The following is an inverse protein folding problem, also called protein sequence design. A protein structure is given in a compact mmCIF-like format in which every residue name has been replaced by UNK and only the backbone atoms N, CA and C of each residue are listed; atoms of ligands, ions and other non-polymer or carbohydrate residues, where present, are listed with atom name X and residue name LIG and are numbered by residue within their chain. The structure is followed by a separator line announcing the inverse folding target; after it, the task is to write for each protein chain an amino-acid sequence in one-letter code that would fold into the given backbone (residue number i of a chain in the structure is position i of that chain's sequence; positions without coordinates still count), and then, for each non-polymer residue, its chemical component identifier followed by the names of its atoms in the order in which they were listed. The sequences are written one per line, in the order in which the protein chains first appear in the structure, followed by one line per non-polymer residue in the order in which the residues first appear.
data_IF_791501294558
#
_entry.id   IF_791501294558
#
_cell.length_a   1.000
_cell.length_b   1.000
_cell.length_c   1.000
_cell.angle_alpha   90.00
_cell.angle_beta   90.00
_cell.angle_gamma   90.00
#
_symmetry.space_group_name_H-M   'P 1'
#
loop_
_entity.id
_entity.type
_entity.pdbx_description
1 polymer ?
#
# COMPACT_ATOMS: atom_id res chain seq x y z
N UNK A 1 21.45 11.88 4.36
CA UNK A 1 21.53 12.65 3.36
C UNK A 1 22.63 13.66 3.71
N UNK A 2 23.75 14.22 3.37
CA UNK A 2 23.95 15.72 2.93
C UNK A 2 23.72 16.92 2.58
N UNK A 3 22.39 16.89 2.33
CA UNK A 3 22.08 18.04 1.77
C UNK A 3 21.84 17.49 -0.08
N UNK A 4 21.28 18.71 -0.91
CA UNK A 4 21.21 18.22 -2.47
C UNK A 4 22.87 18.05 -2.73
N UNK A 5 23.58 17.17 -3.81
CA UNK A 5 24.63 17.31 -3.92
C UNK A 5 25.18 18.75 -4.84
N UNK A 6 26.18 18.77 -4.41
CA UNK A 6 26.72 20.65 -4.81
C UNK A 6 26.72 20.42 -6.58
N UNK A 7 27.22 19.31 -7.26
CA UNK A 7 26.84 19.51 -8.71
C UNK A 7 25.27 19.63 -9.36
N UNK A 8 24.56 19.51 -8.71
CA UNK A 8 22.88 19.68 -8.48
C UNK A 8 22.82 20.94 -8.43
N UNK A 9 22.91 21.27 -6.71
CA UNK A 9 22.33 22.40 -6.37
C UNK A 9 22.89 24.12 -6.75
N UNK A 10 23.97 23.59 -7.78
CA UNK A 10 24.78 24.74 -8.50
C UNK A 10 25.09 24.98 -9.93
N UNK A 11 24.82 23.42 -10.54
CA UNK A 11 24.92 23.73 -12.38
C UNK A 11 24.32 23.08 -12.54
N UNK A 12 23.16 22.34 -12.38
CA UNK A 12 21.83 22.04 -12.73
C UNK A 12 20.91 23.14 -13.07
N UNK A 13 19.81 23.06 -13.51
CA UNK A 13 18.60 24.31 -13.98
C UNK A 13 17.85 23.94 -12.55
N UNK A 14 17.01 24.29 -12.42
CA UNK A 14 15.67 24.17 -11.42
C UNK A 14 15.17 22.70 -12.01
N UNK A 15 14.79 22.18 -11.26
CA UNK A 15 13.39 20.96 -12.05
C UNK A 15 12.07 21.55 -11.35
N UNK A 16 10.91 21.03 -12.37
CA UNK A 16 9.88 21.11 -11.82
C UNK A 16 9.10 20.03 -11.04
N UNK A 17 9.63 19.26 -10.46
CA UNK A 17 9.59 17.66 -9.94
C UNK A 17 10.52 17.26 -9.57
N UNK A 18 10.89 17.36 -8.08
CA UNK A 18 11.68 15.81 -7.72
C UNK A 18 10.71 15.02 -6.78
N UNK A 19 11.16 13.57 -7.26
CA UNK A 19 10.75 12.87 -7.04
C UNK A 19 11.88 11.62 -6.09
N UNK A 20 11.02 10.76 -5.17
CA UNK A 20 11.61 10.01 -4.61
C UNK A 20 10.76 8.23 -4.33
N UNK A 21 11.54 7.28 -4.57
CA UNK A 21 10.63 5.82 -4.44
C UNK A 21 11.35 5.15 -3.73
N UNK A 22 11.14 3.81 -3.54
CA UNK A 22 11.57 2.76 -2.80
C UNK A 22 11.60 2.95 -1.33
N UNK A 23 11.46 3.84 -0.78
CA UNK A 23 11.37 3.91 0.50
C UNK A 23 12.48 4.79 0.71
N UNK A 24 13.20 5.70 -0.25
CA UNK A 24 14.34 6.41 -0.02
C UNK A 24 14.81 7.29 1.01
N UNK A 25 13.45 8.00 1.50
CA UNK A 25 14.02 8.76 2.63
C UNK A 25 13.39 7.91 4.07
N UNK A 26 12.95 6.99 4.23
CA UNK A 26 13.54 5.95 5.54
C UNK A 26 14.97 5.41 5.78
N UNK A 27 15.65 6.02 4.89
CA UNK A 27 16.97 5.62 4.68
C UNK A 27 17.63 7.00 6.16
N UNK A 28 16.92 7.87 6.02
CA UNK A 28 17.65 8.64 6.69
C UNK A 28 17.00 9.06 8.09
N UNK A 29 17.36 9.81 8.98
CA UNK A 29 16.95 10.20 10.09
C UNK A 29 16.62 11.73 9.91
N UNK A 30 15.52 12.15 10.34
CA UNK A 30 14.72 13.46 10.24
C UNK A 30 15.34 14.67 10.03
N UNK A 31 16.88 14.67 10.40
CA UNK A 31 17.64 16.19 10.16
C UNK A 31 18.03 16.06 8.65
N UNK A 32 18.19 15.03 8.18
CA UNK A 32 19.05 14.61 6.94
C UNK A 32 17.55 14.93 5.83
N UNK A 33 16.45 14.43 6.30
CA UNK A 33 15.54 14.44 6.14
C UNK A 33 14.70 15.65 5.59
N UNK A 34 15.01 16.86 6.29
CA UNK A 34 14.78 17.94 6.77
C UNK A 34 15.82 18.83 5.80
N UNK A 35 17.12 18.49 5.67
CA UNK A 35 18.36 19.23 5.16
C UNK A 35 17.99 19.18 3.37
N UNK A 36 17.88 17.51 2.88
CA UNK A 36 18.17 17.37 1.44
C UNK A 36 16.60 18.07 1.08
N UNK A 37 15.32 18.09 2.06
CA UNK A 37 14.51 19.06 1.61
C UNK A 37 14.09 20.04 1.52
N UNK A 38 14.72 20.72 2.09
CA UNK A 38 15.16 22.47 2.34
C UNK A 38 16.00 22.67 1.18
N UNK A 39 17.20 22.17 0.98
CA UNK A 39 17.75 22.00 -0.30
C UNK A 39 16.57 21.79 -1.61
N UNK A 40 15.94 21.13 -1.81
CA UNK A 40 15.30 20.94 -2.76
C UNK A 40 14.41 21.91 -2.72
N UNK A 41 14.06 22.73 -2.02
CA UNK A 41 13.10 23.67 -1.76
C UNK A 41 13.83 25.23 -2.28
N UNK A 42 14.95 25.28 -1.63
CA UNK A 42 15.90 26.22 -2.52
C UNK A 42 15.88 26.36 -3.82
N UNK A 43 16.59 24.61 -4.44
CA UNK A 43 16.92 24.86 -5.75
C UNK A 43 15.52 24.69 -7.00
N UNK A 44 14.25 24.81 -6.47
CA UNK A 44 13.22 24.13 -7.49
C UNK A 44 12.61 25.47 -7.55
N UNK A 45 12.00 25.43 -8.88
CA UNK A 45 10.93 26.96 -9.24
C UNK A 45 9.69 26.91 -8.23
N UNK A 46 8.91 27.85 -8.38
CA UNK A 46 7.81 28.41 -8.01
C UNK A 46 7.21 27.19 -8.28
N UNK A 47 6.03 26.62 -7.57
CA UNK A 47 4.85 25.79 -7.90
C UNK A 47 5.28 24.15 -8.29
N UNK A 48 6.54 24.14 -8.04
CA UNK A 48 7.65 22.69 -8.39
C UNK A 48 6.92 21.59 -7.33
N UNK A 49 6.82 20.27 -7.70
CA UNK A 49 6.11 19.74 -7.17
C UNK A 49 7.48 18.74 -6.70
N UNK A 50 7.51 18.24 -4.85
CA UNK A 50 8.14 17.24 -4.22
C UNK A 50 7.37 16.04 -3.70
N UNK A 51 7.86 15.03 -4.27
CA UNK A 51 6.98 13.39 -3.59
C UNK A 51 8.15 12.77 -2.57
N UNK A 52 7.51 12.72 -1.71
CA UNK A 52 8.44 11.92 -0.43
C UNK A 52 7.97 10.75 -0.61
N UNK A 53 8.81 9.26 0.08
CA UNK A 53 8.63 8.41 0.20
C UNK A 53 9.16 7.41 1.63
N UNK A 54 8.30 7.12 2.09
CA UNK A 54 8.93 6.58 2.81
C UNK A 54 8.02 5.06 3.73
N UNK A 55 8.88 4.27 4.92
CA UNK A 55 7.79 2.77 5.34
C UNK A 55 6.74 3.59 6.14
N UNK A 56 5.93 3.16 6.50
CA UNK A 56 4.62 3.44 6.67
C UNK A 56 4.91 2.55 8.14
N UNK A 57 4.80 3.32 9.39
CA UNK A 57 4.70 3.11 10.60
C UNK A 57 3.85 1.85 10.77
N UNK A 58 2.89 2.18 10.91
CA UNK A 58 1.85 0.78 10.80
C UNK A 58 1.53 -0.14 10.00
N UNK A 59 1.83 -0.58 9.30
CA UNK A 59 1.74 -1.62 8.11
C UNK A 59 1.07 -2.43 8.79
N UNK A 60 0.57 -3.59 8.17
CA UNK A 60 0.29 -4.58 9.12
C UNK A 60 1.44 -5.71 9.39
N UNK A 61 2.43 -5.93 8.05
CA UNK A 61 3.65 -6.40 8.03
C UNK A 61 4.39 -6.85 8.99
N UNK A 62 4.28 -5.57 9.77
CA UNK A 62 5.03 -4.91 11.25
C UNK A 62 4.26 -4.62 12.55
N UNK A 63 3.11 -5.42 12.73
CA UNK A 63 2.32 -5.19 13.69
C UNK A 63 3.16 -5.67 15.13
N UNK A 64 3.96 -6.33 15.35
CA UNK A 64 4.83 -5.94 16.53
C UNK A 64 5.62 -5.01 16.94
N UNK A 65 5.98 -4.34 15.98
CA UNK A 65 6.47 -2.98 16.17
C UNK A 65 5.59 -1.80 16.51
N UNK A 66 4.48 -1.58 15.98
CA UNK A 66 3.20 -0.64 16.11
C UNK A 66 3.57 0.60 18.02
N UNK A 67 4.32 -0.52 18.52
CA UNK A 67 4.24 0.02 20.31
C UNK A 67 5.38 1.42 20.32
N UNK A 68 6.38 1.69 19.11
CA UNK A 68 7.33 2.11 19.45
C UNK A 68 6.80 3.69 19.06
N UNK A 69 7.25 4.89 20.49
CA UNK A 69 7.00 5.83 20.43
C UNK A 69 6.80 6.83 19.04
N UNK A 70 6.10 7.46 19.04
CA UNK A 70 5.98 8.49 17.20
C UNK A 70 6.58 9.71 17.54
N UNK A 71 6.99 10.06 19.48
CA UNK A 71 8.23 11.32 19.39
C UNK A 71 10.02 10.76 19.47
N UNK A 72 10.15 9.38 19.02
CA UNK A 72 11.11 8.91 18.89
C UNK A 72 11.62 8.33 17.73
N UNK A 73 12.23 9.06 16.81
CA UNK A 73 12.45 8.08 15.83
C UNK A 73 13.08 6.65 15.64
N UNK A 74 12.50 5.87 15.10
CA UNK A 74 12.32 4.05 15.08
C UNK A 74 12.85 3.94 13.89
N UNK A 75 14.04 2.92 13.73
CA UNK A 75 14.91 2.24 12.65
C UNK A 75 14.48 0.78 13.27
N UNK A 76 13.43 0.54 11.90
CA UNK A 76 13.57 -1.16 11.99
C UNK A 76 14.82 -1.73 11.35
N UNK A 77 15.28 -2.71 11.95
CA UNK A 77 16.37 -3.70 11.23
C UNK A 77 15.87 -4.67 9.81
N UNK A 78 15.33 -3.95 8.95
CA UNK A 78 15.11 -4.45 7.99
C UNK A 78 15.55 -5.13 7.24
N UNK A 79 15.20 -6.76 7.20
CA UNK A 79 15.57 -7.76 6.55
C UNK A 79 15.42 -8.21 5.38
N UNK A 80 16.72 -8.08 4.32
CA UNK A 80 16.19 -8.73 3.29
C UNK A 80 15.64 -10.51 3.10
N UNK A 81 14.60 -11.08 3.72
CA UNK A 81 14.37 -12.46 3.92
C UNK A 81 13.74 -12.80 2.95
N UNK A 82 13.03 -12.09 2.27
CA UNK A 82 11.68 -12.34 1.20
C UNK A 82 12.52 -12.68 0.32
N UNK A 83 13.72 -12.94 -0.18
CA UNK A 83 14.04 -13.10 -1.55
C UNK A 83 14.72 -15.05 -1.53
N UNK A 84 14.72 -15.27 -0.32
CA UNK A 84 15.10 -16.59 0.15
C UNK A 84 13.65 -17.39 0.00
N UNK A 85 13.55 -18.64 -0.15
CA UNK A 85 12.59 -19.71 -0.38
C UNK A 85 12.33 -19.73 1.65
N UNK A 86 10.98 -20.50 2.11
CA UNK A 86 10.46 -20.33 3.40
C UNK A 86 11.33 -21.10 3.71
N UNK A 87 11.97 -22.47 3.12
CA UNK A 87 12.75 -23.52 4.03
C UNK A 87 14.15 -22.64 4.27
N UNK A 88 15.00 -22.09 3.62
CA UNK A 88 15.94 -21.42 3.14
C UNK A 88 16.36 -20.49 4.40
N UNK A 89 15.26 -19.27 4.53
CA UNK A 89 15.14 -18.50 5.62
C UNK A 89 15.94 -18.59 6.62
N UNK A 90 15.84 -19.94 7.18
CA UNK A 90 16.38 -20.20 9.06
C UNK A 90 17.85 -20.42 8.48
N UNK A 91 18.58 -20.68 7.47
CA UNK A 91 19.80 -20.76 7.45
C UNK A 91 20.76 -20.21 6.36
N UNK A 92 19.70 -19.26 5.53
CA UNK A 92 20.57 -18.37 4.69
C UNK A 92 21.62 -17.11 5.85
N UNK A 93 22.33 -16.51 4.98
CA UNK A 93 22.56 -15.44 5.62
C UNK A 93 21.93 -13.92 5.23
N UNK A 94 20.86 -13.75 5.89
CA UNK A 94 19.96 -12.56 5.38
C UNK A 94 20.73 -11.33 6.07
N UNK A 95 20.75 -10.50 4.85
CA UNK A 95 21.42 -9.01 5.00
C UNK A 95 20.13 -8.36 5.73
N UNK A 96 20.94 -7.47 6.72
CA UNK A 96 19.29 -6.59 7.32
C UNK A 96 20.37 -5.07 7.17
N UNK A 97 19.38 -3.80 6.68
CA UNK A 97 19.86 -2.70 7.23
C UNK A 97 18.92 -1.74 7.80
N UNK A 98 19.38 -1.04 8.92
CA UNK A 98 18.13 0.15 9.46
C UNK A 98 17.47 1.16 8.46
N UNK A 99 16.17 0.91 8.75
CA UNK A 99 14.96 1.67 8.11
C UNK A 99 14.01 2.31 8.75
N UNK A 100 13.92 4.01 9.13
CA UNK A 100 13.24 4.54 9.82
C UNK A 100 11.10 4.43 9.08
N UNK A 101 10.92 4.05 10.26
CA UNK A 101 9.32 3.52 9.88
C UNK A 101 8.90 5.09 10.30
N UNK A 102 7.64 5.55 9.36
CA UNK A 102 6.88 6.99 9.93
C UNK A 102 5.23 6.84 9.56
N UNK A 103 4.69 7.51 10.43
CA UNK A 103 3.42 8.18 10.37
C UNK A 103 3.31 9.34 9.94
N UNK A 104 1.98 9.66 9.51
CA UNK A 104 1.76 11.43 8.39
C UNK A 104 2.20 12.29 9.45
N UNK A 105 2.28 12.38 10.63
CA UNK A 105 2.93 13.27 11.28
C UNK A 105 4.09 13.72 11.76
N UNK A 106 4.56 12.90 11.69
CA UNK A 106 6.01 12.54 11.50
C UNK A 106 6.72 13.34 10.00
N UNK A 107 6.23 12.38 9.32
CA UNK A 107 6.64 13.13 7.56
C UNK A 107 6.45 14.80 7.83
N UNK A 108 4.62 15.33 8.75
CA UNK A 108 4.60 17.25 8.76
C UNK A 108 5.36 17.72 9.36
N UNK A 109 5.58 17.05 10.04
CA UNK A 109 6.50 17.20 11.31
C UNK A 109 8.50 17.84 10.70
N UNK A 110 9.11 16.71 9.97
CA UNK A 110 9.41 16.76 8.93
C UNK A 110 9.46 18.05 7.43
N UNK A 111 8.54 18.16 7.19
CA UNK A 111 8.09 19.28 5.79
C UNK A 111 8.08 20.48 6.78
N UNK A 112 7.48 20.56 7.95
CA UNK A 112 7.57 21.80 8.30
C UNK A 112 8.49 22.82 9.12
N UNK A 113 9.69 21.51 9.27
CA UNK A 113 11.24 22.13 9.88
C UNK A 113 11.90 22.33 8.37
N UNK A 114 11.74 21.39 7.21
CA UNK A 114 12.19 22.12 6.20
C UNK A 114 11.59 23.41 5.65
N UNK A 115 10.67 23.56 5.60
CA UNK A 115 9.91 24.62 5.00
C UNK A 115 10.52 25.96 6.02
N UNK A 116 10.80 25.96 7.06
CA UNK A 116 11.68 26.62 8.48
C UNK A 116 13.00 26.73 8.05
N UNK A 117 13.57 25.64 7.55
CA UNK A 117 14.85 25.95 7.56
C UNK A 117 15.29 26.49 6.22
N UNK A 118 14.32 26.71 5.24
CA UNK A 118 13.90 27.22 3.54
C UNK A 118 13.91 28.20 3.72
N UNK A 119 13.15 28.58 4.47
CA UNK A 119 12.33 30.12 4.37
C UNK A 119 11.37 29.99 3.10
N UNK A 120 10.83 28.63 2.78
CA UNK A 120 9.82 28.75 1.41
C UNK A 120 8.84 27.91 2.41
N UNK A 121 7.40 28.25 1.94
CA UNK A 121 6.39 27.09 2.24
C UNK A 121 6.45 25.62 1.31
N UNK A 122 5.89 25.03 2.07
CA UNK A 122 5.94 23.87 1.64
C UNK A 122 4.28 23.21 1.79
N UNK A 123 3.76 23.15 0.74
CA UNK A 123 2.07 22.84 0.67
C UNK A 123 1.67 21.16 0.06
N UNK A 124 1.39 20.72 1.68
CA UNK A 124 0.58 19.59 1.45
C UNK A 124 -0.51 19.04 0.38
N UNK A 125 -0.25 18.64 -0.34
CA UNK A 125 -1.21 18.17 -1.68
C UNK A 125 -2.21 17.06 -1.37
N UNK A 126 -1.57 16.02 -1.18
CA UNK A 126 -2.04 14.38 -0.74
C UNK A 126 -0.90 13.85 -0.01
N UNK A 127 -1.47 12.98 0.87
CA UNK A 127 -1.28 11.64 1.36
C UNK A 127 -1.69 10.55 1.01
N UNK A 128 -1.06 9.00 0.61
CA UNK A 128 -1.81 7.61 0.54
C UNK A 128 -0.97 6.96 1.11
N UNK A 129 -1.32 5.82 1.49
CA UNK A 129 -0.13 4.56 1.69
C UNK A 129 -0.48 3.35 0.72
N UNK A 130 0.84 2.64 0.94
CA UNK A 130 0.67 1.56 -0.57
C UNK A 130 1.11 0.52 -0.21
N UNK A 131 0.51 -0.64 -0.65
CA UNK A 131 0.43 -2.41 -0.88
C UNK A 131 0.13 -2.26 0.54
N UNK A 132 -1.15 -2.54 0.88
CA UNK A 132 -1.75 -3.34 2.31
C UNK A 132 -1.72 -4.47 2.02
N UNK A 133 -2.06 -5.10 0.72
CA UNK A 133 -2.20 -6.17 0.57
C UNK A 133 -1.06 -7.35 -0.20
N UNK A 134 0.15 -6.89 -0.68
CA UNK A 134 1.38 -7.14 -1.54
C UNK A 134 2.68 -6.69 -1.09
N UNK A 135 2.70 -5.89 0.67
CA UNK A 135 4.16 -5.70 0.86
C UNK A 135 4.48 -7.31 1.24
N UNK A 136 6.10 -6.87 0.71
CA UNK A 136 7.40 -8.24 0.68
C UNK A 136 6.91 -9.14 2.17
N UNK A 137 7.11 -8.18 3.48
CA UNK A 137 7.03 -9.02 4.18
C UNK A 137 5.83 -9.72 4.76
N UNK A 138 4.53 -9.30 4.25
CA UNK A 138 3.31 -10.19 4.74
C UNK A 138 3.93 -11.79 4.21
N UNK A 139 4.70 -12.47 3.44
CA UNK A 139 4.81 -13.62 3.37
C UNK A 139 6.09 -13.83 3.89
N UNK A 140 6.79 -13.10 4.94
CA UNK A 140 7.80 -13.55 6.04
C UNK A 140 7.46 -13.60 6.98
N UNK A 141 6.95 -13.08 7.37
CA UNK A 141 6.09 -12.97 9.01
C UNK A 141 7.05 -12.57 10.34
N UNK A 142 8.29 -11.96 9.53
CA UNK A 142 9.26 -11.79 10.32
C UNK A 142 8.80 -10.39 11.75
N UNK A 143 8.38 -9.90 11.08
CA UNK A 143 7.73 -8.30 12.22
C UNK A 143 6.28 -8.52 12.41
N UNK A 144 5.68 -9.97 12.24
CA UNK A 144 4.16 -10.11 12.62
C UNK A 144 3.92 -11.57 11.90
N UNK A 145 3.66 -12.25 12.86
CA UNK A 145 3.40 -13.86 12.69
C UNK A 145 1.98 -14.01 12.54
N UNK A 146 1.25 -13.49 12.07
CA UNK A 146 -0.17 -13.16 12.16
C UNK A 146 -0.50 -12.47 10.47
N UNK A 147 0.59 -12.38 9.68
CA UNK A 147 0.47 -11.60 8.19
C UNK A 147 0.15 -12.89 7.29
N UNK A 148 -0.95 -12.53 6.65
CA UNK A 148 -1.52 -13.48 5.29
C UNK A 148 -0.66 -13.58 4.31
N UNK A 149 -0.70 -14.93 3.66
CA UNK A 149 0.19 -15.56 2.69
C UNK A 149 -0.89 -14.51 1.50
N UNK A 150 -0.68 -13.51 1.13
CA UNK A 150 -1.58 -12.93 -0.33
C UNK A 150 -1.08 -12.70 -1.22
N UNK A 151 0.56 -12.13 -1.46
CA UNK A 151 1.21 -11.91 -2.82
C UNK A 151 1.17 -13.31 -3.84
N UNK A 152 1.25 -14.15 -3.26
CA UNK A 152 0.69 -15.51 -4.47
C UNK A 152 -0.96 -15.56 -4.72
N UNK A 153 -1.18 -15.73 -4.10
CA UNK A 153 -2.72 -15.83 -4.88
C UNK A 153 -3.49 -14.35 -5.65
N UNK A 154 -2.82 -13.30 -4.63
CA UNK A 154 -3.27 -11.73 -5.40
C UNK A 154 -2.58 -12.07 -6.86
N UNK A 155 -1.42 -12.02 -6.99
CA UNK A 155 -0.75 -12.05 -8.46
C UNK A 155 -1.53 -13.50 -9.36
N UNK A 156 -1.42 -14.19 -8.47
CA UNK A 156 -2.71 -15.43 -9.57
C UNK A 156 -3.99 -14.84 -9.83
N UNK A 157 -4.43 -14.00 -9.44
CA UNK A 157 -5.59 -13.42 -10.67
C UNK A 157 -5.47 -12.57 -11.70
N UNK A 158 -4.24 -12.26 -11.90
CA UNK A 158 -3.30 -11.40 -13.38
C UNK A 158 -3.05 -12.45 -13.92
N UNK A 159 -2.45 -13.85 -13.80
CA UNK A 159 -2.18 -14.62 -14.65
C UNK A 159 -3.15 -15.20 -15.78
N UNK A 160 -2.56 -15.56 -16.71
CA UNK A 160 -3.74 -15.68 -17.61
C UNK A 160 -3.85 -17.49 -17.87
N UNK A 161 -4.81 -17.96 -17.65
CA UNK A 161 -5.26 -19.67 -18.19
C UNK A 161 -4.80 -20.35 -16.23
N UNK A 162 -4.90 -19.13 -15.18
CA UNK A 162 -4.53 -19.70 -13.89
C UNK A 162 -5.90 -19.25 -13.61
N UNK A 163 -6.52 -20.30 -12.48
CA UNK A 163 -7.74 -20.24 -11.58
C UNK A 163 -7.19 -19.99 -10.43
N UNK A 164 -7.17 -19.20 -9.78
CA UNK A 164 -6.85 -18.55 -8.19
C UNK A 164 -8.09 -19.64 -7.28
N UNK A 165 -7.50 -20.07 -5.91
CA UNK A 165 -8.11 -20.11 -5.37
C UNK A 165 -8.76 -19.23 -4.46
N UNK A 166 -9.72 -19.12 -4.66
CA UNK A 166 -10.61 -17.62 -4.59
C UNK A 166 -10.57 -17.10 -2.25
N UNK A 167 -10.57 -18.87 -2.23
CA UNK A 167 -10.31 -18.96 -0.65
C UNK A 167 -9.42 -18.27 -0.28
N UNK A 168 -7.95 -18.73 -0.56
CA UNK A 168 -6.80 -18.39 -0.23
C UNK A 168 -6.34 -16.70 0.26
N UNK A 169 -7.38 -16.21 -0.70
CA UNK A 169 -7.32 -14.27 -0.58
C UNK A 169 -8.22 -13.62 0.88
N UNK A 170 -8.93 -15.00 1.61
CA UNK A 170 -9.53 -14.52 3.03
C UNK A 170 -8.45 -14.32 3.93
N UNK A 171 -8.74 -13.12 4.56
CA UNK A 171 -7.86 -12.66 5.34
C UNK A 171 -8.36 -12.93 7.06
N UNK A 172 -7.81 -13.80 7.72
CA UNK A 172 -7.99 -13.91 9.65
C UNK A 172 -7.52 -12.62 10.42
N UNK A 173 -7.80 -11.48 9.88
CA UNK A 173 -7.17 -10.60 10.61
C UNK A 173 -6.96 -10.85 12.45
N UNK A 174 -5.81 -10.59 12.80
CA UNK A 174 -5.43 -10.25 14.17
C UNK A 174 -5.44 -9.01 14.62
N UNK A 175 -5.65 -8.58 15.52
CA UNK A 175 -5.92 -7.04 16.43
C UNK A 175 -4.47 -6.68 17.21
N UNK A 176 -4.21 -5.59 17.77
CA UNK A 176 -3.15 -6.39 18.45
C UNK A 176 -3.79 -5.01 19.61
N UNK A 177 -3.79 -5.39 21.18
CA UNK A 177 -4.01 -4.89 22.26
C UNK A 177 -3.36 -3.24 22.36
N UNK A 178 -4.20 -2.65 22.45
CA UNK A 178 -3.94 -0.97 22.90
C UNK A 178 -3.62 -0.33 21.61
N UNK A 179 -4.18 -0.61 20.47
CA UNK A 179 -4.41 -0.25 19.43
C UNK A 179 -5.86 0.22 18.59
N UNK A 180 -6.47 0.03 19.33
CA UNK A 180 -7.78 0.14 18.95
C UNK A 180 -8.14 1.28 17.13
N UNK A 181 -7.59 2.30 17.26
CA UNK A 181 -7.65 3.04 16.13
C UNK A 181 -6.57 2.40 15.14
N UNK A 182 -5.89 1.61 15.23
CA UNK A 182 -5.58 0.74 13.94
C UNK A 182 -6.13 -0.34 13.34
N UNK A 183 -6.35 -1.24 14.80
CA UNK A 183 -7.44 -2.35 14.66
C UNK A 183 -8.70 -2.00 13.89
N UNK A 184 -9.04 -0.70 14.33
CA UNK A 184 -10.51 -0.58 13.54
C UNK A 184 -10.56 -0.55 12.01
N UNK A 185 -9.52 0.26 11.48
CA UNK A 185 -8.87 0.79 10.05
C UNK A 185 -9.19 -0.91 9.55
N UNK A 186 -7.58 -1.74 9.86
CA UNK A 186 -7.33 -2.92 9.00
C UNK A 186 -8.69 -4.43 9.40
N UNK A 187 -9.15 -4.17 10.92
CA UNK A 187 -10.81 -5.18 10.71
C UNK A 187 -11.86 -4.56 9.69
N UNK A 188 -11.91 -3.19 9.39
CA UNK A 188 -12.53 -2.33 8.51
C UNK A 188 -12.23 -2.83 7.14
N UNK A 189 -10.89 -2.61 6.64
CA UNK A 189 -10.21 -3.28 5.74
C UNK A 189 -10.33 -4.41 4.62
N UNK A 190 -9.85 -5.47 5.65
CA UNK A 190 -10.38 -6.98 5.85
C UNK A 190 -11.50 -7.17 5.11
N UNK A 191 -12.21 -7.05 5.78
CA UNK A 191 -13.54 -7.09 6.09
C UNK A 191 -13.96 -6.61 4.70
N UNK A 192 -13.97 -5.55 4.28
CA UNK A 192 -14.37 -5.06 3.07
C UNK A 192 -14.02 -6.16 1.70
N UNK A 193 -12.71 -6.52 1.84
CA UNK A 193 -11.55 -7.32 0.82
C UNK A 193 -12.36 -8.77 0.97
N UNK A 194 -12.53 -9.01 2.35
CA UNK A 194 -13.13 -10.66 2.52
C UNK A 194 -14.47 -10.88 1.45
N UNK A 195 -15.53 -9.85 2.17
CA UNK A 195 -17.05 -9.43 1.53
C UNK A 195 -16.85 -9.47 -0.16
N UNK A 196 -15.68 -8.64 -0.55
CA UNK A 196 -15.38 -8.64 -2.35
C UNK A 196 -15.33 -9.81 -2.58
N UNK A 197 -14.29 -10.82 -2.01
CA UNK A 197 -13.78 -11.87 -2.52
C UNK A 197 -15.13 -13.28 -2.28
N UNK A 198 -15.68 -13.17 -1.06
CA UNK A 198 -17.51 -14.09 -0.82
C UNK A 198 -18.24 -13.98 -1.75
N UNK A 199 -18.03 -12.53 -2.30
CA UNK A 199 -19.36 -12.29 -2.94
C UNK A 199 -19.07 -12.65 -4.12
N UNK A 200 -18.10 -12.40 -4.60
CA UNK A 200 -17.56 -13.28 -5.94
C UNK A 200 -17.63 -14.62 -6.01
N UNK A 201 -17.08 -15.67 -5.05
CA UNK A 201 -17.27 -16.99 -4.82
C UNK A 201 -18.37 -17.19 -5.30
N UNK A 202 -19.26 -16.44 -4.73
CA UNK A 202 -20.86 -16.76 -4.44
C UNK A 202 -21.67 -16.37 -6.15
N UNK A 203 -21.21 -15.27 -6.89
CA UNK A 203 -21.66 -15.17 -8.00
C UNK A 203 -21.18 -16.11 -8.59
N UNK A 204 -19.87 -16.45 -8.61
CA UNK A 204 -19.60 -17.87 -9.58
C UNK A 204 -20.19 -18.84 -9.05
N UNK A 205 -20.35 -19.12 -8.29
CA UNK A 205 -21.23 -20.80 -7.92
C UNK A 205 -22.49 -20.64 -8.58
N UNK A 206 -22.67 -19.35 -8.51
CA UNK A 206 -24.56 -19.26 -9.42
C UNK A 206 -24.54 -19.05 -10.86
N UNK A 207 -23.24 -18.72 -11.74
CA UNK A 207 -23.14 -18.50 -12.63
C UNK A 207 -22.93 -19.30 -13.58
N UNK A 208 -24.01 -19.19 -14.20
CA UNK A 208 -24.14 -20.28 -15.78
C UNK A 208 -22.93 -19.93 -16.65
N UNK A 209 -22.29 -20.68 -17.11
CA UNK A 209 -21.20 -20.28 -18.56
C UNK A 209 -21.71 -20.12 -19.51
N UNK A 210 -23.08 -20.97 -19.70
CA UNK A 210 -23.63 -20.53 -21.24
C UNK A 210 -24.48 -19.75 -21.79
N UNK A 211 -25.07 -19.03 -19.93
CA UNK A 211 -25.81 -17.88 -20.81
C UNK A 211 -25.79 -16.86 -19.92
N UNK A 212 -24.13 -16.62 -19.49
CA UNK A 212 -24.21 -15.81 -18.48
C UNK A 212 -24.99 -15.07 -17.35
N UNK A 213 -25.75 -15.56 -17.33
CA UNK A 213 -27.05 -15.15 -16.03
C UNK A 213 -26.32 -15.79 -14.72
N UNK A 214 -26.69 -14.80 -14.12
CA UNK A 214 -26.05 -14.72 -12.47
C UNK A 214 -27.85 -15.50 -12.01
N UNK A 215 -27.46 -16.73 -11.07
CA UNK A 215 -28.61 -16.92 -10.43
C UNK A 215 -28.55 -16.84 -8.81
N UNK A 216 -27.28 -16.16 -8.48
CA UNK A 216 -27.24 -15.65 -7.13
C UNK A 216 -26.63 -14.07 -7.01
N UNK A 217 -27.21 -13.29 -6.80
CA UNK A 217 -26.18 -12.33 -6.49
C UNK A 217 -26.66 -11.57 -4.95
N UNK A 218 -25.16 -12.00 -4.09
CA UNK A 218 -25.39 -11.35 -2.84
C UNK A 218 -25.78 -10.18 -2.52
N UNK A 219 -26.51 -10.03 -1.71
CA UNK A 219 -27.09 -8.74 -1.09
C UNK A 219 -25.72 -7.18 -1.14
N UNK A 220 -26.15 -6.05 -1.26
CA UNK A 220 -25.15 -5.42 -1.05
C UNK A 220 -25.54 -4.23 0.19
N UNK A 221 -25.04 -4.90 1.34
CA UNK A 221 -25.89 -4.19 2.93
C UNK A 221 -25.55 -2.14 2.41
N UNK A 222 -26.88 -2.15 3.15
CA UNK A 222 -26.51 -0.02 2.93
C UNK A 222 -25.07 0.36 4.02
N UNK A 223 -24.61 -0.28 4.49
CA UNK A 223 -23.59 -0.11 5.96
C UNK A 223 -22.22 -0.35 5.03
N UNK A 224 -22.26 -0.81 3.80
CA UNK A 224 -20.72 -1.24 3.12
C UNK A 224 -20.28 0.32 3.32
N UNK A 225 -18.92 0.15 2.45
CA UNK A 225 -18.09 1.92 2.43
C UNK A 225 -18.51 1.51 0.93
N UNK A 226 -18.67 3.09 0.43
CA UNK A 226 -18.95 2.89 -1.04
C UNK A 226 -17.82 2.37 -2.41
N UNK A 227 -16.57 2.38 -2.07
CA UNK A 227 -15.61 1.65 -2.74
C UNK A 227 -15.87 0.22 -2.73
N UNK A 228 -16.47 -0.51 -1.39
CA UNK A 228 -16.62 -1.64 -1.54
C UNK A 228 -18.01 -1.80 -2.38
N UNK A 229 -18.89 -1.22 -2.54
CA UNK A 229 -20.38 -1.25 -3.02
C UNK A 229 -20.17 -1.06 -4.67
N UNK A 230 -19.08 0.19 -5.21
CA UNK A 230 -18.82 -0.11 -6.40
C UNK A 230 -18.16 -1.29 -7.19
N UNK A 231 -17.17 -1.25 -6.24
CA UNK A 231 -16.73 -3.21 -6.47
C UNK A 231 -17.21 -4.02 -7.17
N UNK A 232 -17.55 -4.45 -5.93
CA UNK A 232 -18.97 -5.50 -5.73
C UNK A 232 -19.84 -5.66 -7.42
N UNK A 233 -20.34 -4.30 -7.64
CA UNK A 233 -21.33 -4.09 -8.55
C UNK A 233 -19.92 -4.13 -9.90
N UNK A 234 -19.14 -3.43 -9.84
CA UNK A 234 -18.08 -3.87 -11.17
C UNK A 234 -17.86 -5.44 -11.45
N UNK A 235 -17.34 -6.07 -10.72
CA UNK A 235 -17.41 -7.54 -10.89
C UNK A 235 -18.65 -7.72 -11.26
N UNK A 236 -19.45 -7.88 -10.39
CA UNK A 236 -20.95 -8.33 -11.21
C UNK A 236 -21.19 -7.53 -12.57
N UNK A 237 -21.38 -6.81 -13.28
CA UNK A 237 -21.66 -6.12 -14.13
C UNK A 237 -20.75 -6.96 -15.09
N UNK A 238 -19.12 -7.09 -15.00
CA UNK A 238 -18.45 -7.57 -15.82
C UNK A 238 -18.82 -8.98 -15.91
N UNK A 239 -19.42 -9.81 -15.00
CA UNK A 239 -19.47 -11.17 -15.18
C UNK A 239 -20.71 -11.41 -15.69
N UNK A 240 -21.79 -10.41 -15.60
CA UNK A 240 -22.83 -10.54 -16.34
C UNK A 240 -22.58 -10.11 -17.98
N UNK A 241 -21.71 -9.58 -18.23
CA UNK A 241 -21.26 -8.78 -19.33
C UNK A 241 -20.64 -9.76 -20.57
N UNK A 242 -19.64 -10.71 -19.88
CA UNK A 242 -18.90 -12.06 -20.49
C UNK A 242 -19.56 -12.88 -20.80
N UNK A 243 -20.60 -13.55 -20.59
CA UNK A 243 -21.20 -14.89 -21.03
C UNK A 243 -21.32 -14.98 -22.26
N UNK A 244 -21.39 -13.94 -23.13
CA UNK A 244 -21.09 -14.09 -24.71
C UNK A 244 -19.74 -14.87 -25.45
N UNK A 245 -18.25 -15.11 -24.68
CA UNK A 245 -17.75 -15.39 -24.88
C UNK A 245 -17.62 -16.98 -24.50
N UNK A 246 -17.41 -17.94 -25.31
CA UNK A 246 -17.84 -19.39 -25.93
C UNK A 246 -16.72 -19.62 -25.84
N UNK A 247 -15.24 -19.45 -25.87
CA UNK A 247 -13.81 -20.07 -26.36
C UNK A 247 -12.59 -19.03 -24.79
N UNK A 248 -11.86 -19.90 -24.55
CA UNK A 248 -10.84 -19.50 -23.45
C UNK A 248 -11.36 -19.45 -21.88
N UNK A 249 -10.83 -19.39 -20.71
CA UNK A 249 -11.39 -19.67 -19.44
C UNK A 249 -11.68 -17.91 -19.27
N UNK A 250 -13.38 -17.63 -19.02
CA UNK A 250 -13.56 -16.37 -19.11
C UNK A 250 -13.81 -16.09 -17.34
N UNK A 251 -13.57 -16.96 -16.72
CA UNK A 251 -13.17 -16.87 -15.00
C UNK A 251 -11.57 -16.60 -15.00
N UNK A 252 -10.36 -17.19 -15.27
CA UNK A 252 -8.94 -16.71 -14.76
C UNK A 252 -8.89 -15.36 -15.86
N UNK A 253 -9.11 -15.67 -16.92
CA UNK A 253 -8.67 -14.06 -17.52
C UNK A 253 -9.57 -13.31 -17.81
N UNK A 254 -10.81 -12.82 -17.13
CA UNK A 254 -11.28 -11.51 -17.25
C UNK A 254 -12.19 -11.22 -16.21
N UNK A 255 -12.70 -12.44 -14.94
CA UNK A 255 -13.62 -12.16 -14.13
C UNK A 255 -12.63 -11.90 -12.66
N UNK A 256 -11.35 -12.97 -12.86
CA UNK A 256 -10.66 -12.65 -11.63
C UNK A 256 -9.17 -12.10 -11.64
N UNK A 257 -9.11 -11.31 -13.27
CA UNK A 257 -8.03 -9.95 -13.43
C UNK A 257 -8.93 -8.71 -12.92
N UNK A 258 -10.60 -8.36 -13.07
CA UNK A 258 -11.34 -7.52 -12.25
C UNK A 258 -11.51 -7.69 -11.01
N UNK A 259 -11.91 -8.69 -10.05
CA UNK A 259 -11.57 -8.87 -9.06
C UNK A 259 -10.29 -8.60 -8.54
N UNK A 260 -8.90 -8.68 -8.86
CA UNK A 260 -7.63 -7.97 -8.66
C UNK A 260 -7.51 -6.28 -8.77
N UNK A 261 -8.37 -6.13 -9.73
CA UNK A 261 -8.26 -4.50 -10.00
C UNK A 261 -9.36 -4.04 -9.00
N UNK A 262 -10.39 -4.62 -8.76
CA UNK A 262 -11.20 -4.39 -7.02
C UNK A 262 -10.91 -4.45 -6.15
N UNK A 263 -9.83 -5.45 -5.48
CA UNK A 263 -9.27 -5.19 -4.74
C UNK A 263 -7.95 -3.91 -4.99
N UNK A 264 -7.54 -3.75 -5.69
CA UNK A 264 -6.65 -2.48 -5.45
C UNK A 264 -7.49 -1.15 -5.42
N UNK A 265 -8.65 -1.35 -6.09
CA UNK A 265 -9.40 -0.39 -5.90
C UNK A 265 -10.03 0.21 -4.55
N UNK A 266 -10.06 -0.64 -3.63
CA UNK A 266 -10.34 -0.96 -2.41
C UNK A 266 -8.87 -0.41 -1.59
N UNK A 267 -7.79 -0.62 -1.76
CA UNK A 267 -6.46 -0.19 -1.04
C UNK A 267 -6.40 0.92 -1.10
N UNK A 268 -6.62 1.48 -2.61
CA UNK A 268 -6.63 2.88 -3.17
C UNK A 268 -7.28 4.03 -2.40
N UNK A 269 -8.76 3.48 -2.35
CA UNK A 269 -9.75 4.42 -1.86
C UNK A 269 -9.80 4.29 -0.64
N UNK A 270 -9.84 3.24 0.24
CA UNK A 270 -10.18 3.66 1.58
C UNK A 270 -8.96 3.73 2.92
N UNK A 271 -8.17 3.58 2.04
CA UNK A 271 -6.39 4.15 2.86
C UNK A 271 -6.67 5.45 3.40
N UNK A 272 -6.19 5.83 4.77
CA UNK A 272 -5.99 7.27 5.08
C UNK A 272 -4.95 8.11 4.54
N UNK A 273 -3.83 7.11 4.79
CA UNK A 273 -2.57 8.15 4.12
C UNK A 273 -2.00 8.69 5.79
N UNK A 274 -2.04 7.71 5.96
CA UNK A 274 -0.91 7.58 7.59
C UNK A 274 0.14 7.03 8.29
N UNK A 275 0.36 6.14 6.98
CA UNK A 275 1.65 4.68 7.33
C UNK A 275 1.45 3.94 7.27
N UNK A 276 -0.12 3.40 7.21
CA UNK A 276 -0.85 2.00 7.48
C UNK A 276 -0.61 0.80 6.28
N UNK A 277 0.00 1.44 4.74
CA UNK A 277 0.37 0.75 3.95
C UNK A 277 2.66 0.31 4.27
N UNK A 278 2.83 -0.79 3.66
CA UNK A 278 4.11 -1.08 3.29
C UNK A 278 4.78 0.49 3.32
N UNK A 279 4.25 1.43 2.62
CA UNK A 279 4.92 2.90 2.10
C UNK A 279 3.49 3.76 2.54
N UNK A 280 4.50 5.01 2.97
CA UNK A 280 3.78 6.40 2.96
C UNK A 280 4.16 7.06 2.40
N UNK A 281 3.59 7.59 1.22
CA UNK A 281 3.80 8.65 0.64
C UNK A 281 3.41 10.28 1.05
N UNK A 282 4.21 11.26 0.34
CA UNK A 282 3.86 12.39 0.70
C UNK A 282 3.82 13.24 -1.06
N UNK A 283 2.80 13.95 -1.29
CA UNK A 283 3.15 14.69 -2.29
C UNK A 283 3.17 16.52 -2.30
N UNK A 284 3.84 17.36 -2.19
CA UNK A 284 3.52 18.70 -1.88
C UNK A 284 4.06 20.07 -3.13
N UNK A 285 3.51 20.78 -3.10
CA UNK A 285 3.99 21.99 -3.37
C UNK A 285 5.17 22.66 -3.07
N UNK A 286 5.85 22.75 -3.50
CA UNK A 286 6.94 24.31 -3.07
C UNK A 286 6.20 25.64 -3.52
N UNK A 287 6.13 26.39 -2.46
CA UNK A 287 5.41 28.18 -3.01
C UNK A 287 6.53 29.22 -2.22
N UNK A 288 6.84 29.53 -3.33
CA UNK A 288 8.50 30.58 -3.03
C UNK A 288 7.68 32.24 -2.90
#
# INVERSE_FOLDING_TARGET
SNGLPPAIAKDEDPFDFYFTSFGTLSHFNNEQCVKIIADICRHAPEHAIFMGDWLGRYSYEWQDLWHHPVEEEYFMDYRISYIYPEEERAIADVASFPLKLVCREEVENIIDKASQESGIEIKPLLFFDRSLFIGRHLDTGDYNKHCPKLRAPVNALFESYVRTDLESLLVDFVPRQGFDHLNNFFEMFFMSSNTLVKHTISMLDGYDYETGELKVIPEILPFYPKPLKEAIDTVRRVMEGVGWVKWGDVRANVIETVLGYALRKLETDLQPGTGMGHGLFGIFEIRK
#
